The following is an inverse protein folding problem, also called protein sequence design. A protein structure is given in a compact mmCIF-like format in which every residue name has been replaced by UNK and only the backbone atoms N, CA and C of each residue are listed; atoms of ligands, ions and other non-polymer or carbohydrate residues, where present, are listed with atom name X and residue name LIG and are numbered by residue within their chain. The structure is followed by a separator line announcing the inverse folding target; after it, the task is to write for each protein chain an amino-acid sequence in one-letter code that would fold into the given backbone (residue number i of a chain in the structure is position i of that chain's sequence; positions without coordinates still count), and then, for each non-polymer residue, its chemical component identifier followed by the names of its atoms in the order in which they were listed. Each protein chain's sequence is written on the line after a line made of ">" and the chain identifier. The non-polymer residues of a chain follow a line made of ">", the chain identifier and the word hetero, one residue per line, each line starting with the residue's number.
data_IF_408985057225
#
_entry.id   IF_408985057225
#
_cell.length_a   1.000
_cell.length_b   1.000
_cell.length_c   1.000
_cell.angle_alpha   90.00
_cell.angle_beta   90.00
_cell.angle_gamma   90.00
#
_symmetry.space_group_name_H-M   'P 1'
#
loop_
_entity.id
_entity.type
_entity.pdbx_description
1 polymer ?
#
# COMPACT_ATOMS: atom_id res chain seq x y z
N UNK A 1 -14.09 -3.05 0.24
CA UNK A 1 -14.00 -4.10 -0.63
C UNK A 1 -13.50 -5.41 -0.19
N UNK A 2 -13.59 -6.29 -0.50
CA UNK A 2 -13.03 -7.86 -0.36
C UNK A 2 -12.20 -7.68 -1.04
N UNK A 3 -10.95 -8.59 -0.61
CA UNK A 3 -9.57 -9.10 -1.44
C UNK A 3 -9.82 -9.27 -2.62
N UNK A 4 -10.47 -10.31 -3.04
CA UNK A 4 -10.56 -11.01 -4.62
C UNK A 4 -11.04 -9.63 -5.21
N UNK A 5 -12.40 -9.23 -5.18
CA UNK A 5 -12.85 -8.19 -6.03
C UNK A 5 -11.65 -7.00 -6.01
N UNK A 6 -10.73 -6.59 -5.18
CA UNK A 6 -9.61 -5.41 -4.81
C UNK A 6 -8.53 -6.18 -5.96
N UNK A 7 -8.35 -7.57 -5.78
CA UNK A 7 -7.23 -7.71 -6.81
C UNK A 7 -7.36 -8.25 -7.88
N UNK A 8 -8.88 -8.66 -8.70
CA UNK A 8 -9.11 -8.05 -10.06
C UNK A 8 -9.11 -6.52 -10.40
N UNK A 9 -9.81 -5.77 -9.37
CA UNK A 9 -9.46 -4.25 -9.74
C UNK A 9 -8.15 -3.74 -9.57
N UNK A 10 -7.25 -3.96 -8.85
CA UNK A 10 -5.41 -3.92 -9.52
C UNK A 10 -5.19 -4.49 -10.68
N UNK A 11 -5.70 -5.96 -10.94
CA UNK A 11 -4.61 -6.44 -11.95
C UNK A 11 -5.64 -5.25 -13.35
N UNK A 12 -6.92 -5.07 -13.48
CA UNK A 12 -7.24 -4.56 -14.27
C UNK A 12 -6.50 -3.18 -14.50
N UNK A 13 -6.44 -2.52 -13.60
CA UNK A 13 -5.54 -0.87 -13.08
C UNK A 13 -3.81 -1.24 -13.53
N UNK A 14 -3.68 -2.02 -13.20
CA UNK A 14 -1.87 -2.57 -13.68
C UNK A 14 -2.15 -2.69 -15.58
N UNK A 15 -2.86 -3.35 -15.62
CA UNK A 15 -3.04 -3.76 -17.23
C UNK A 15 -3.45 -2.98 -18.04
N UNK A 16 -4.51 -1.79 -17.86
CA UNK A 16 -5.20 -0.73 -19.09
C UNK A 16 -3.96 0.48 -19.89
N UNK A 17 -3.28 0.09 -19.52
CA UNK A 17 -1.93 0.53 -20.20
C UNK A 17 -2.01 2.22 -20.63
N UNK A 18 -1.07 3.10 -20.13
CA UNK A 18 -0.78 4.75 -20.41
C UNK A 18 -1.26 5.18 -18.88
N UNK A 19 -0.97 4.36 -17.99
CA UNK A 19 -0.88 4.73 -16.46
C UNK A 19 -0.63 4.10 -15.64
N UNK A 20 0.02 3.46 -15.87
CA UNK A 20 1.02 2.67 -14.42
C UNK A 20 0.76 3.08 -13.05
N UNK A 21 0.51 2.39 -11.47
CA UNK A 21 -0.29 2.76 -10.56
C UNK A 21 -0.06 4.02 -9.81
N UNK A 22 -1.06 4.60 -10.11
CA UNK A 22 -0.70 5.89 -9.43
C UNK A 22 -1.98 5.63 -8.33
N UNK A 23 -1.69 4.65 -7.85
CA UNK A 23 -2.60 4.23 -6.29
C UNK A 23 -2.35 3.86 -5.52
N UNK A 24 -2.74 4.53 -4.47
CA UNK A 24 -2.84 4.16 -2.90
C UNK A 24 -4.02 3.45 -2.25
N UNK A 25 -3.58 2.05 -2.25
CA UNK A 25 -4.38 1.22 -1.22
C UNK A 25 -3.80 0.82 0.04
N UNK A 26 -5.02 0.93 0.74
CA UNK A 26 -5.06 0.72 2.32
C UNK A 26 -5.55 -0.81 2.56
N UNK A 27 -4.71 -2.24 3.04
CA UNK A 27 -5.07 -3.11 3.28
C UNK A 27 -5.05 -3.52 4.92
N UNK A 28 -6.40 -4.19 5.30
CA UNK A 28 -6.31 -4.32 6.71
C UNK A 28 -6.38 -5.62 6.94
N UNK A 29 -5.54 -6.32 7.96
CA UNK A 29 -5.76 -8.01 7.95
C UNK A 29 -5.59 -7.86 9.75
N UNK A 30 -6.80 -8.70 10.03
CA UNK A 30 -6.94 -9.00 11.93
C UNK A 30 -6.10 -9.71 12.10
N UNK A 31 -5.08 -10.35 11.69
CA UNK A 31 -3.93 -10.93 12.21
C UNK A 31 -2.96 -10.90 10.96
N UNK A 32 -1.30 -12.24 11.54
CA UNK A 32 -0.33 -11.91 10.32
C UNK A 32 -0.59 -12.74 9.45
N UNK A 33 -1.62 -13.48 9.83
CA UNK A 33 -2.14 -14.77 8.23
C UNK A 33 -2.95 -13.50 7.36
N UNK A 34 -3.68 -12.93 7.49
CA UNK A 34 -4.87 -12.04 6.82
C UNK A 34 -3.68 -11.26 6.04
N UNK A 35 -2.75 -10.18 6.80
CA UNK A 35 -1.63 -9.50 6.07
C UNK A 35 -1.01 -10.52 4.86
N UNK A 36 -0.70 -11.46 5.34
CA UNK A 36 0.47 -11.70 4.45
C UNK A 36 -0.52 -12.27 3.11
N UNK A 37 -1.89 -13.12 3.11
CA UNK A 37 -2.50 -13.44 2.04
C UNK A 37 -2.78 -12.10 1.35
N UNK A 38 -3.20 -10.79 2.17
CA UNK A 38 -2.72 -9.30 1.28
C UNK A 38 -2.11 -9.25 0.67
N UNK A 39 -0.46 -9.04 1.37
CA UNK A 39 0.64 -8.84 0.33
C UNK A 39 1.07 -9.83 -0.22
N UNK A 40 0.62 -11.58 -0.07
CA UNK A 40 1.09 -12.15 -1.36
C UNK A 40 0.40 -12.22 -2.51
N UNK A 41 -1.54 -11.85 -2.54
CA UNK A 41 -2.01 -11.50 -3.28
C UNK A 41 -1.35 -10.20 -4.68
N UNK A 42 -1.65 -9.10 -3.80
CA UNK A 42 -0.86 -7.50 -4.25
C UNK A 42 0.44 -8.21 -5.37
N UNK A 43 1.52 -8.37 -4.22
CA UNK A 43 2.79 -9.42 -5.44
C UNK A 43 2.38 -9.96 -6.66
N UNK A 44 1.54 -11.32 -6.17
CA UNK A 44 1.42 -12.23 -7.62
C UNK A 44 0.98 -11.09 -8.65
N UNK A 45 -0.24 -10.04 -8.28
CA UNK A 45 -1.21 -9.19 -9.51
C UNK A 45 0.07 -8.17 -10.00
N UNK A 46 0.42 -7.69 -9.36
CA UNK A 46 1.65 -7.10 -9.82
C UNK A 46 3.10 -7.56 -10.31
N UNK A 47 3.26 -8.71 -9.96
CA UNK A 47 4.53 -9.67 -11.14
C UNK A 47 3.56 -10.17 -12.31
N UNK A 48 2.71 -10.50 -12.71
CA UNK A 48 1.65 -11.05 -13.36
C UNK A 48 1.76 -9.75 -14.12
N UNK A 49 1.33 -8.24 -13.95
CA UNK A 49 1.43 -7.07 -14.40
C UNK A 49 2.76 -6.75 -15.17
N UNK A 50 3.72 -7.49 -14.75
CA UNK A 50 5.11 -7.00 -14.99
C UNK A 50 6.02 -5.52 -14.06
N UNK A 51 5.25 -5.45 -13.25
CA UNK A 51 5.85 -4.55 -12.47
C UNK A 51 6.37 -4.92 -11.47
N UNK A 52 7.86 -4.45 -10.67
CA UNK A 52 8.86 -4.50 -9.65
C UNK A 52 8.07 -4.28 -8.67
N UNK A 53 8.07 -5.29 -7.62
CA UNK A 53 7.52 -5.30 -6.39
C UNK A 53 8.66 -5.12 -5.39
N UNK A 54 8.52 -3.77 -4.52
CA UNK A 54 9.33 -3.18 -3.71
C UNK A 54 8.72 -3.86 -2.30
N UNK A 55 9.29 -4.01 -1.19
CA UNK A 55 8.54 -4.32 0.42
C UNK A 55 9.53 -3.43 1.27
N UNK A 56 8.74 -2.85 1.94
CA UNK A 56 9.21 -1.78 2.93
C UNK A 56 8.47 -2.43 4.27
N UNK A 57 9.12 -2.33 5.25
CA UNK A 57 8.68 -2.71 6.83
C UNK A 57 8.65 -1.44 7.41
N UNK A 58 7.05 -1.27 8.10
CA UNK A 58 7.26 0.23 8.88
C UNK A 58 7.54 -0.13 10.21
N UNK A 59 7.96 -1.36 10.57
CA UNK A 59 8.83 -1.52 11.45
C UNK A 59 10.43 -1.12 11.64
N UNK A 60 10.82 -1.29 10.70
CA UNK A 60 12.40 -1.22 10.26
C UNK A 60 13.19 -0.22 9.58
N UNK A 61 12.05 0.65 8.66
CA UNK A 61 12.60 1.81 7.45
C UNK A 61 12.54 3.08 8.28
N UNK A 62 14.09 3.86 8.17
CA UNK A 62 14.19 4.90 8.02
C UNK A 62 13.36 5.83 7.45
N UNK A 63 13.09 7.21 8.68
CA UNK A 63 12.03 7.88 7.63
C UNK A 63 13.06 9.07 6.35
N UNK A 64 13.73 8.46 5.41
CA UNK A 64 14.51 8.74 4.37
C UNK A 64 14.09 8.54 3.10
N UNK A 65 13.27 9.32 2.48
CA UNK A 65 12.32 9.44 1.31
C UNK A 65 13.26 8.92 0.12
N UNK A 66 14.44 8.76 0.15
CA UNK A 66 15.41 8.46 -0.98
C UNK A 66 15.25 6.39 -1.08
N UNK A 67 14.53 5.61 -0.30
CA UNK A 67 14.30 4.40 -0.14
C UNK A 67 13.14 3.76 -0.99
N UNK A 68 12.47 5.09 -1.61
CA UNK A 68 11.11 4.60 -1.92
C UNK A 68 11.79 4.63 -3.89
N UNK A 69 11.18 3.63 -4.91
CA UNK A 69 11.97 3.07 -6.08
C UNK A 69 11.01 4.44 -7.02
N UNK A 70 11.47 4.92 -8.05
CA UNK A 70 10.97 5.58 -8.43
C UNK A 70 9.72 5.02 -9.78
N UNK A 71 9.52 3.94 -10.04
CA UNK A 71 8.97 3.21 -10.67
C UNK A 71 8.84 1.60 -9.78
N UNK A 72 7.43 0.92 -9.97
CA UNK A 72 7.15 -0.71 -9.47
C UNK A 72 5.77 -0.14 -8.97
N UNK A 73 5.87 -0.95 -8.00
CA UNK A 73 4.51 -1.43 -6.95
C UNK A 73 5.18 -1.66 -5.60
N UNK A 74 5.09 -0.51 -4.48
CA UNK A 74 5.28 -0.55 -3.24
C UNK A 74 4.72 -1.44 -1.98
N UNK A 75 4.95 -2.05 -1.69
CA UNK A 75 4.25 -2.72 -0.11
C UNK A 75 5.00 -1.97 1.05
N UNK A 76 4.23 -0.83 1.57
CA UNK A 76 4.45 -0.92 2.80
C UNK A 76 3.48 -1.90 4.00
N UNK A 77 4.15 -2.52 4.65
CA UNK A 77 3.49 -3.66 5.44
C UNK A 77 4.05 -3.54 7.03
N UNK A 78 3.11 -4.04 8.22
CA UNK A 78 3.58 -4.06 9.35
C UNK A 78 2.84 -2.38 10.21
N UNK A 79 2.14 -1.93 9.47
CA UNK A 79 1.91 -0.79 9.80
C UNK A 79 0.65 -0.66 11.37
N UNK A 80 1.24 -0.49 12.17
CA UNK A 80 0.92 -0.41 13.61
C UNK A 80 0.19 0.93 14.03
N UNK A 81 -0.50 0.68 15.54
CA UNK A 81 -1.13 1.55 16.00
C UNK A 81 -0.24 2.86 16.64
N UNK A 82 0.96 2.07 17.31
CA UNK A 82 2.29 3.24 17.04
C UNK A 82 3.14 3.55 15.72
N UNK A 83 2.48 4.38 14.73
CA UNK A 83 3.08 4.58 14.08
C UNK A 83 4.55 5.37 14.13
N UNK A 84 5.40 4.59 13.23
CA UNK A 84 6.91 5.42 13.36
C UNK A 84 6.72 6.40 12.38
N UNK A 85 6.97 7.51 13.21
CA UNK A 85 7.85 8.83 11.97
C UNK A 85 7.95 8.57 10.55
N UNK A 86 8.66 7.33 10.45
CA UNK A 86 8.97 7.11 8.72
C UNK A 86 7.69 6.92 8.15
N UNK A 87 6.81 5.72 8.78
CA UNK A 87 5.38 5.72 7.54
C UNK A 87 5.00 7.33 7.45
N UNK A 88 4.63 8.17 7.72
CA UNK A 88 4.22 9.26 7.16
C UNK A 88 5.02 10.49 6.15
N UNK A 89 6.02 9.97 6.30
CA UNK A 89 6.94 10.93 5.62
C UNK A 89 7.32 9.53 4.04
N UNK A 90 7.18 8.26 4.16
CA UNK A 90 7.32 7.70 2.94
C UNK A 90 6.20 7.95 2.40
N UNK A 91 4.70 7.49 3.10
CA UNK A 91 3.37 8.06 2.41
C UNK A 91 3.46 9.07 1.66
N UNK A 92 4.24 10.05 2.30
CA UNK A 92 4.09 11.50 1.53
C UNK A 92 4.73 11.18 0.33
N UNK A 93 6.36 10.80 0.28
CA UNK A 93 7.06 11.10 -0.28
C UNK A 93 6.42 9.91 -1.59
N UNK A 94 5.49 9.15 -1.46
CA UNK A 94 5.66 8.62 -2.66
C UNK A 94 4.04 9.27 -3.35
N UNK A 95 3.71 10.34 -2.78
CA UNK A 95 2.54 11.33 -3.26
C UNK A 95 3.29 12.14 -3.94
N UNK A 96 4.72 12.24 -3.94
CA UNK A 96 5.42 13.38 -4.91
C UNK A 96 5.57 12.69 -5.98
N UNK A 97 6.00 11.38 -5.84
CA UNK A 97 6.76 10.38 -7.06
C UNK A 97 5.14 10.17 -8.35
N UNK A 98 3.93 10.54 -7.37
CA UNK A 98 2.75 9.92 -8.21
C UNK A 98 2.54 11.64 -8.88
N UNK A 99 2.75 12.89 -8.43
CA UNK A 99 2.95 13.95 -8.83
C UNK A 99 3.76 14.41 -9.68
N UNK A 100 5.04 13.73 -9.77
CA UNK A 100 5.80 13.97 -11.01
C UNK A 100 5.32 12.82 -12.09
N UNK A 101 4.22 12.14 -12.12
CA UNK A 101 4.19 11.14 -12.81
C UNK A 101 4.44 10.07 -13.09
N UNK A 102 5.28 9.49 -12.07
CA UNK A 102 6.06 8.46 -12.10
C UNK A 102 4.80 7.14 -12.00
N UNK A 103 5.64 5.98 -12.78
CA UNK A 103 4.82 5.01 -12.62
C UNK A 103 4.49 3.94 -11.68
N UNK A 104 4.03 4.35 -9.80
CA UNK A 104 4.31 4.04 -8.59
C UNK A 104 3.09 3.89 -8.14
N UNK A 105 3.08 2.43 -7.86
CA UNK A 105 1.71 1.92 -6.65
C UNK A 105 2.17 2.03 -5.70
N UNK A 106 1.44 1.90 -4.28
CA UNK A 106 1.73 2.07 -3.18
C UNK A 106 0.50 1.26 -2.34
N UNK A 107 0.45 0.00 -2.12
CA UNK A 107 -0.18 -0.89 -0.91
C UNK A 107 0.44 -0.53 0.41
N UNK A 108 -0.33 0.20 1.28
CA UNK A 108 0.09 -0.19 2.31
C UNK A 108 -0.91 -0.85 3.72
N UNK A 109 -0.22 -1.81 4.56
CA UNK A 109 -0.78 -2.51 4.99
C UNK A 109 -0.88 -2.86 6.42
N UNK A 110 -1.87 -3.59 7.26
CA UNK A 110 -1.19 -3.07 8.74
C UNK A 110 -2.75 -3.75 9.40
N UNK A 111 -3.07 -3.92 10.86
CA UNK A 111 -3.77 -3.92 11.63
C UNK A 111 -4.67 -3.01 11.49
N UNK A 112 -6.04 -3.18 11.65
CA UNK A 112 -7.10 -1.80 11.74
C UNK A 112 -7.03 -1.30 12.83
N UNK A 113 -6.52 -1.25 13.62
CA UNK A 113 -5.87 0.07 14.81
C UNK A 113 -4.56 1.17 13.74
N UNK A 114 -3.24 0.16 13.25
CA UNK A 114 -2.44 0.64 12.81
C UNK A 114 -3.18 1.59 11.42
N UNK A 115 -4.04 1.37 10.69
CA UNK A 115 -4.73 1.79 9.43
C UNK A 115 -5.88 3.11 9.54
N UNK A 116 -6.30 2.71 10.97
CA UNK A 116 -7.22 3.98 11.39
C UNK A 116 -5.97 4.89 12.16
N UNK A 117 -5.25 4.93 12.77
CA UNK A 117 -4.28 5.80 13.28
C UNK A 117 -3.73 6.75 12.06
N UNK A 118 -3.18 5.92 11.23
CA UNK A 118 -2.73 6.32 9.89
C UNK A 118 -3.86 7.22 9.01
N UNK A 119 -4.67 7.05 8.97
CA UNK A 119 -5.70 7.98 8.49
C UNK A 119 -6.57 9.33 9.35
N UNK A 120 -5.96 8.90 10.56
CA UNK A 120 -6.28 10.64 11.83
C UNK A 120 -4.91 11.51 12.05
N UNK A 121 -3.81 10.73 11.11
CA UNK A 121 -2.13 11.49 11.14
C UNK A 121 -2.89 13.02 9.95
N UNK A 122 -2.32 14.17 11.14
CA UNK A 122 -2.95 15.26 10.27
C UNK A 122 -2.00 15.71 9.06
N UNK A 123 -0.94 15.12 8.54
CA UNK A 123 -0.60 14.71 7.43
C UNK A 123 -0.98 14.08 6.37
N UNK A 124 -1.96 13.35 6.86
CA UNK A 124 -2.48 12.33 5.75
C UNK A 124 -3.92 12.25 5.11
N UNK A 125 -4.26 13.36 4.94
CA UNK A 125 -5.53 13.64 4.51
C UNK A 125 -6.03 12.94 3.31
N UNK A 126 -5.08 12.67 2.60
CA UNK A 126 -4.87 12.46 1.10
C UNK A 126 -5.35 10.78 1.40
N UNK A 127 -5.06 9.77 2.25
CA UNK A 127 -5.54 8.96 2.48
C UNK A 127 -7.02 8.32 2.37
N UNK A 128 -7.60 9.85 2.51
CA UNK A 128 -9.62 9.97 2.16
C UNK A 128 -9.71 9.36 1.08
N UNK A 129 -8.79 9.28 0.23
CA UNK A 129 -8.59 9.47 -1.42
C UNK A 129 -8.37 7.81 -1.64
N UNK A 130 -8.03 7.32 -0.79
CA UNK A 130 -6.73 5.49 -0.75
C UNK A 130 -8.38 4.39 -1.07
N UNK A 131 -7.94 3.28 -1.92
CA UNK A 131 -9.05 2.59 -2.27
C UNK A 131 -8.75 1.66 -0.47
N UNK A 132 -10.16 0.90 -0.10
CA UNK A 132 -9.61 0.37 0.91
C UNK A 132 -10.23 -1.40 1.12
N UNK A 133 -9.27 -2.06 1.21
CA UNK A 133 -9.04 -3.59 1.56
C UNK A 133 -9.12 -3.78 2.54
N UNK A 134 -10.18 -5.04 3.07
CA UNK A 134 -10.42 -5.75 4.18
C UNK A 134 -10.85 -6.84 4.38
N UNK A 135 -9.92 -7.92 4.50
CA UNK A 135 -10.21 -9.50 4.66
C UNK A 135 -11.13 -9.74 5.51
N UNK A 136 -12.01 -10.38 5.06
CA UNK A 136 -13.19 -10.72 5.83
C UNK A 136 -12.53 -11.71 7.42
N UNK A 137 -12.86 -11.90 8.23
CA UNK A 137 -13.02 -13.05 9.39
C UNK A 137 -12.46 -13.93 8.99
N UNK A 138 -12.22 -15.39 8.88
CA UNK A 138 -12.45 -16.14 8.49
C UNK A 138 -13.20 -17.14 9.89
N UNK A 139 -14.23 -17.47 9.59
CA UNK A 139 -15.63 -18.18 10.43
C UNK A 139 -14.76 -19.43 11.06
#
# INVERSE_FOLDING_TARGET
>A
MGAAAWAEDLAESLNAGRGGPSSLTVGTGADTEAIERIVDTARKVAEAAGYPVHELSALNVTGDPRILPEDGFIILRDVRRSLPVAVPVLVGAYQHLVRRGLRVGMLVVGSPAGIKALRRHPGMDFLGLADVMTEPEAE
#
